data_IF_549877043274
#
_entry.id   IF_549877043274
#
_cell.length_a   1.000
_cell.length_b   1.000
_cell.length_c   1.000
_cell.angle_alpha   90.00
_cell.angle_beta   90.00
_cell.angle_gamma   90.00
#
_symmetry.space_group_name_H-M   'P 1'
#
loop_
_entity.id
_entity.type
_entity.pdbx_description
1 polymer ?
#
# COMPACT_ATOMS: atom_id res chain seq x y z
N UNK A 1 27.78 -8.75 -5.09
CA UNK A 1 27.30 -7.07 -4.88
C UNK A 1 26.66 -6.92 -3.98
N UNK A 2 27.10 -5.82 -3.60
CA UNK A 2 25.47 -5.09 -2.73
C UNK A 2 25.01 -3.73 -3.09
N UNK A 3 23.46 -4.56 -2.28
CA UNK A 3 22.24 -3.05 -2.64
C UNK A 3 21.91 -2.45 -1.14
N UNK A 4 21.95 -1.28 -1.06
CA UNK A 4 21.53 -0.68 0.05
C UNK A 4 19.73 0.01 -0.03
N UNK A 5 18.61 -0.72 0.64
CA UNK A 5 17.50 0.08 0.71
C UNK A 5 17.26 0.60 1.22
N UNK A 6 16.95 2.05 1.15
CA UNK A 6 16.72 2.94 2.73
C UNK A 6 15.30 2.78 2.58
N UNK A 7 15.29 2.69 3.63
CA UNK A 7 13.55 1.79 4.40
C UNK A 7 13.63 2.80 5.95
N UNK A 8 12.32 3.07 6.17
CA UNK A 8 11.99 3.40 7.70
C UNK A 8 12.83 2.09 8.78
N UNK A 9 12.76 2.21 9.61
CA UNK A 9 12.98 1.17 11.05
C UNK A 9 11.90 0.29 10.49
N UNK A 10 12.11 -0.80 10.37
CA UNK A 10 11.13 -1.72 10.21
C UNK A 10 11.24 -3.02 11.65
N UNK A 11 9.98 -3.03 12.14
CA UNK A 11 10.24 -3.65 13.44
C UNK A 11 8.45 -5.07 13.13
N UNK A 12 8.46 -5.80 13.57
CA UNK A 12 7.64 -6.42 13.73
C UNK A 12 6.25 -5.96 14.12
N UNK A 13 6.13 -5.02 15.03
CA UNK A 13 4.99 -4.10 14.70
C UNK A 13 4.25 -2.96 14.26
N UNK A 14 5.72 -2.67 13.38
CA UNK A 14 5.63 -1.65 12.06
C UNK A 14 5.50 -2.09 10.85
N UNK A 15 5.59 -3.80 10.66
CA UNK A 15 5.33 -4.26 9.63
C UNK A 15 3.89 -4.09 8.89
N UNK A 16 3.10 -4.01 9.46
CA UNK A 16 1.67 -3.57 8.67
C UNK A 16 1.00 -2.33 8.80
N UNK A 17 2.26 -1.20 9.60
CA UNK A 17 1.56 0.42 9.21
C UNK A 17 1.73 0.66 7.93
N UNK A 18 2.78 0.16 7.05
CA UNK A 18 2.73 0.88 6.30
C UNK A 18 3.18 -0.29 4.80
N UNK A 19 2.66 -0.28 3.58
CA UNK A 19 2.57 -0.97 2.65
C UNK A 19 4.10 -0.83 2.16
N UNK A 20 4.39 0.07 2.35
CA UNK A 20 5.80 0.54 2.12
C UNK A 20 7.46 -0.51 2.29
N UNK A 21 6.90 -1.04 3.34
CA UNK A 21 8.07 -1.79 4.33
C UNK A 21 7.60 -3.10 4.10
N UNK A 22 6.59 -3.67 3.96
CA UNK A 22 6.43 -5.30 3.19
C UNK A 22 7.28 -5.15 1.75
N UNK A 23 6.76 -4.04 1.12
CA UNK A 23 7.39 -4.32 0.21
C UNK A 23 8.54 -3.70 -0.32
N UNK A 24 9.51 -3.26 0.75
CA UNK A 24 10.57 -2.69 0.68
C UNK A 24 11.53 -4.36 0.98
N UNK A 25 10.80 -5.30 2.02
CA UNK A 25 11.13 -6.44 2.59
C UNK A 25 11.20 -7.60 1.41
N UNK A 26 10.17 -7.67 0.69
CA UNK A 26 9.75 -8.17 -0.57
C UNK A 26 10.77 -8.13 -1.65
N UNK A 27 11.46 -7.25 -1.53
CA UNK A 27 12.10 -6.67 -2.50
C UNK A 27 13.52 -6.97 -2.32
N UNK A 28 13.57 -6.95 -1.18
CA UNK A 28 15.04 -7.23 -0.28
C UNK A 28 15.19 -9.02 -0.57
N UNK A 29 14.30 -9.84 -0.51
CA UNK A 29 14.50 -11.00 -0.25
C UNK A 29 14.73 -11.70 -1.85
N UNK A 30 13.99 -11.00 -2.67
CA UNK A 30 14.23 -10.87 -4.49
C UNK A 30 15.54 -10.73 -5.12
N UNK A 31 16.31 -9.44 -4.26
CA UNK A 31 17.65 -8.83 -5.14
C UNK A 31 18.35 -10.46 -4.13
N UNK A 32 18.31 -10.57 -2.92
CA UNK A 32 18.87 -11.98 -2.16
C UNK A 32 19.11 -13.03 -3.44
N UNK A 33 17.81 -13.45 -3.62
CA UNK A 33 17.47 -14.32 -4.71
C UNK A 33 18.05 -14.40 -6.01
N UNK A 34 18.55 -13.14 -6.76
CA UNK A 34 19.03 -12.98 -7.84
C UNK A 34 20.58 -12.77 -7.49
N UNK A 35 21.37 -12.90 -6.27
CA UNK A 35 22.64 -13.23 -5.65
C UNK A 35 23.34 -12.03 -5.19
N UNK A 36 22.34 -10.63 -5.30
CA UNK A 36 23.01 -9.90 -4.31
C UNK A 36 22.71 -9.82 -3.03
N UNK A 37 24.02 -9.14 -2.24
CA UNK A 37 23.88 -9.10 -0.84
C UNK A 37 23.17 -7.38 -0.26
N UNK A 38 21.80 -7.76 0.08
CA UNK A 38 20.70 -6.75 0.59
C UNK A 38 20.89 -5.92 2.02
N UNK A 39 20.88 -4.81 2.39
CA UNK A 39 20.80 -4.06 3.27
C UNK A 39 19.79 -3.02 3.55
N UNK A 40 19.07 -3.32 4.47
CA UNK A 40 18.00 -1.73 4.87
C UNK A 40 18.87 -1.21 5.53
N UNK A 41 19.08 0.26 4.85
CA UNK A 41 19.64 1.33 5.08
C UNK A 41 18.81 2.05 6.03
N UNK A 42 18.62 2.02 7.46
CA UNK A 42 17.81 3.16 8.27
C UNK A 42 18.81 4.29 8.79
N UNK A 43 18.01 5.60 8.85
CA UNK A 43 18.12 6.56 9.66
C UNK A 43 18.40 6.74 10.73
N UNK A 44 17.71 5.71 12.23
CA UNK A 44 17.85 5.42 13.35
C UNK A 44 17.97 4.53 13.77
N UNK A 45 18.93 4.74 15.10
CA UNK A 45 19.60 3.11 15.32
C UNK A 45 18.53 1.93 16.38
N UNK A 46 18.53 0.52 16.63
CA UNK A 46 17.52 0.17 16.80
C UNK A 46 17.49 -0.95 16.32
N UNK A 47 16.63 -2.26 16.84
CA UNK A 47 16.11 -3.06 16.75
C UNK A 47 15.57 -3.22 15.36
N UNK A 48 15.69 -4.34 14.31
CA UNK A 48 14.98 -4.42 12.99
C UNK A 48 14.27 -5.67 12.81
N UNK A 49 14.03 -6.02 12.06
CA UNK A 49 12.85 -6.87 11.93
C UNK A 49 13.99 -8.46 11.80
N UNK A 50 13.96 -9.39 12.35
CA UNK A 50 14.79 -10.92 12.53
C UNK A 50 14.80 -11.16 11.09
N UNK A 51 16.52 -11.47 10.64
CA UNK A 51 15.77 -12.73 9.24
C UNK A 51 16.44 -11.41 8.47
N UNK A 52 16.36 -9.82 8.62
CA UNK A 52 16.77 -8.93 7.65
C UNK A 52 18.00 -8.36 7.90
N UNK A 53 19.22 -7.86 7.18
CA UNK A 53 20.34 -7.10 7.83
C UNK A 53 20.30 -5.84 7.61
N UNK A 54 20.36 -5.07 8.98
CA UNK A 54 20.03 -3.19 8.51
C UNK A 54 21.53 -2.60 8.69
N UNK A 55 21.89 -1.67 8.37
CA UNK A 55 22.74 -0.64 8.22
C UNK A 55 22.40 0.72 8.96
N UNK A 56 23.24 1.20 9.43
CA UNK A 56 23.36 2.73 9.82
C UNK A 56 24.40 3.27 8.67
N UNK A 57 24.08 4.26 7.95
CA UNK A 57 25.03 5.41 7.00
C UNK A 57 26.46 5.45 7.86
N UNK A 58 26.41 5.68 8.77
CA UNK A 58 27.67 6.05 9.52
C UNK A 58 28.90 4.55 9.69
N UNK A 59 28.01 3.45 9.62
CA UNK A 59 28.86 2.01 9.40
C UNK A 59 29.46 1.91 8.37
N UNK A 60 28.76 2.34 7.44
CA UNK A 60 29.20 2.05 5.77
C UNK A 60 30.51 3.35 5.62
N UNK A 61 30.24 4.54 6.00
CA UNK A 61 30.98 5.54 5.72
C UNK A 61 32.40 5.44 6.96
N UNK A 62 32.16 4.45 8.13
CA UNK A 62 33.37 3.84 9.04
C UNK A 62 34.39 2.93 7.97
N UNK A 63 33.70 1.89 7.31
CA UNK A 63 34.55 0.91 6.20
C UNK A 63 34.01 0.93 5.17
N UNK A 64 33.79 1.87 3.87
CA UNK A 64 33.50 1.59 3.16
C UNK A 64 33.80 0.47 2.26
N UNK A 65 34.80 -0.10 2.37
CA UNK A 65 35.89 -0.81 1.28
C UNK A 65 34.81 -2.61 2.13
N UNK A 66 34.21 -2.45 3.03
CA UNK A 66 33.79 -3.81 3.07
C UNK A 66 32.44 -3.76 2.17
N UNK A 67 32.16 -3.02 1.73
CA UNK A 67 31.05 -3.23 0.72
C UNK A 67 31.40 -2.92 -0.38
N UNK A 68 31.02 -3.78 -1.62
CA UNK A 68 30.79 -4.14 -3.16
C UNK A 68 28.97 -3.14 -3.50
N UNK A 69 29.29 -2.03 -3.03
CA UNK A 69 27.86 -1.36 -3.46
C UNK A 69 27.46 -0.97 -4.75
N UNK A 70 26.97 -1.55 -5.32
CA UNK A 70 26.49 -1.04 -6.83
C UNK A 70 24.77 -0.51 -6.76
N UNK A 71 24.53 -0.66 -6.59
CA UNK A 71 22.44 -0.10 -6.30
C UNK A 71 22.26 0.56 -4.75
N UNK A 72 21.88 1.90 -4.84
CA UNK A 72 21.38 2.74 -3.64
C UNK A 72 19.45 3.21 -3.82
N UNK A 73 18.43 2.16 -3.26
CA UNK A 73 17.32 2.28 -3.99
C UNK A 73 16.73 3.00 -2.33
N UNK A 74 16.26 4.24 -2.27
CA UNK A 74 14.94 4.89 -1.72
C UNK A 74 14.02 4.56 -1.95
N UNK A 75 13.36 3.88 -1.01
CA UNK A 75 11.91 3.69 -1.09
C UNK A 75 11.05 4.07 0.24
N UNK A 76 11.00 4.16 1.44
CA UNK A 76 10.71 4.68 2.71
C UNK A 76 11.06 5.59 2.69
N UNK A 77 12.36 6.23 2.84
CA UNK A 77 13.26 6.81 3.70
C UNK A 77 14.69 7.66 2.51
N UNK A 78 14.17 8.77 3.00
CA UNK A 78 15.20 9.35 1.87
C UNK A 78 16.19 10.30 2.83
N UNK A 79 17.40 9.95 2.45
CA UNK A 79 18.91 10.43 3.32
C UNK A 79 19.19 11.95 2.13
N UNK A 80 19.67 12.76 2.68
CA UNK A 80 20.43 13.89 1.90
C UNK A 80 21.13 13.87 1.26
N UNK A 81 21.12 14.93 0.23
CA UNK A 81 21.78 15.13 -1.17
C UNK A 81 23.23 15.15 -0.78
N UNK A 82 23.93 15.02 -0.39
CA UNK A 82 25.64 14.90 0.26
C UNK A 82 25.87 13.05 0.22
N UNK A 83 24.97 12.74 1.05
CA UNK A 83 25.07 11.44 1.16
C UNK A 83 24.37 10.48 -0.61
N UNK A 84 23.55 11.02 -1.75
CA UNK A 84 23.59 10.31 -2.84
C UNK A 84 24.85 10.97 -3.31
N UNK A 85 25.41 12.17 -3.23
CA UNK A 85 26.41 12.91 -4.22
C UNK A 85 27.48 11.65 -3.83
N UNK A 86 27.84 11.24 -2.64
CA UNK A 86 29.18 10.63 -1.91
C UNK A 86 28.76 9.22 -2.23
N UNK A 87 27.92 8.32 -2.93
CA UNK A 87 27.52 7.12 -3.28
C UNK A 87 27.78 7.65 -4.84
N UNK A 88 27.25 8.86 -5.84
CA UNK A 88 27.37 8.31 -7.05
C UNK A 88 28.96 8.45 -7.55
N UNK A 89 29.98 9.31 -6.70
CA UNK A 89 30.90 9.85 -6.67
C UNK A 89 31.87 8.13 -6.55
N UNK A 90 31.46 7.43 -5.82
CA UNK A 90 31.73 5.60 -6.02
C UNK A 90 31.41 4.86 -7.12
N UNK A 91 30.84 5.64 -8.16
CA UNK A 91 29.93 4.66 -9.03
C UNK A 91 28.51 3.63 -8.89
N UNK A 92 28.44 4.51 -7.60
CA UNK A 92 27.00 3.41 -6.85
C UNK A 92 25.72 4.26 -7.73
N UNK A 93 24.75 3.06 -8.14
CA UNK A 93 23.57 3.77 -9.24
C UNK A 93 22.86 4.34 -7.91
N UNK A 94 22.18 5.82 -8.07
CA UNK A 94 21.39 6.54 -6.82
C UNK A 94 19.93 6.19 -7.63
N UNK A 95 18.94 5.60 -6.98
CA UNK A 95 17.53 5.15 -7.44
C UNK A 95 16.75 6.02 -6.64
N UNK A 96 15.43 6.35 -7.05
CA UNK A 96 14.13 6.60 -6.20
C UNK A 96 13.03 6.06 -6.59
N UNK A 97 12.92 4.87 -5.54
CA UNK A 97 11.46 4.28 -6.20
C UNK A 97 10.03 4.82 -5.39
N UNK A 98 9.19 5.36 -6.51
CA UNK A 98 7.67 5.61 -5.72
C UNK A 98 6.76 4.54 -6.04
N UNK A 99 6.22 4.04 -4.52
CA UNK A 99 5.36 2.90 -4.63
C UNK A 99 4.09 3.81 -4.92
N UNK A 100 3.72 5.01 -4.38
CA UNK A 100 2.44 5.53 -4.78
C UNK A 100 2.59 6.27 -5.65
N UNK A 101 1.11 6.82 -5.73
CA UNK A 101 0.90 8.09 -6.94
C UNK A 101 1.78 9.31 -6.63
N UNK A 102 2.68 9.14 -6.94
CA UNK A 102 3.68 11.07 -6.74
C UNK A 102 2.83 11.92 -6.94
N UNK A 103 2.55 12.29 -7.66
CA UNK A 103 1.36 13.11 -8.52
C UNK A 103 0.10 13.91 -7.42
N UNK A 104 -0.23 13.20 -7.29
CA UNK A 104 -1.20 12.74 -5.27
C UNK A 104 -0.69 13.32 -4.33
N UNK A 105 0.42 12.82 -3.96
CA UNK A 105 0.97 13.07 -2.86
C UNK A 105 1.87 14.52 -2.59
N UNK A 106 1.93 15.07 -3.98
CA UNK A 106 2.52 16.12 -4.19
C UNK A 106 1.24 17.27 -3.80
N UNK A 107 0.69 17.20 -4.42
CA UNK A 107 -0.69 17.68 -4.31
C UNK A 107 -1.27 17.58 -2.82
N UNK A 108 -1.23 17.07 -2.17
CA UNK A 108 -1.75 16.77 -0.68
C UNK A 108 -0.63 17.72 -0.10
N UNK A 109 0.72 17.09 -0.49
CA UNK A 109 1.50 18.28 0.63
C UNK A 109 1.40 19.33 0.08
N UNK A 110 1.51 20.16 -0.43
CA UNK A 110 0.78 21.70 -1.05
C UNK A 110 -0.35 22.01 -0.34
N UNK A 111 -1.58 21.31 -0.47
CA UNK A 111 -3.24 21.42 0.39
C UNK A 111 -3.04 21.39 1.91
N UNK A 112 -2.06 20.79 2.60
CA UNK A 112 -2.08 19.94 3.87
C UNK A 112 -0.98 21.05 4.72
N UNK A 113 0.41 21.27 3.73
CA UNK A 113 1.54 21.79 4.76
C UNK A 113 1.42 23.49 4.53
N UNK A 114 0.43 23.76 3.78
CA UNK A 114 0.39 25.49 3.43
C UNK A 114 1.82 25.78 2.98
N UNK A 115 2.79 25.20 2.61
CA UNK A 115 4.10 25.37 2.34
C UNK A 115 3.85 24.91 0.83
N UNK A 116 4.75 25.04 -0.56
CA UNK A 116 5.35 24.58 -1.26
C UNK A 116 6.43 23.19 -0.90
N UNK A 117 6.11 22.40 -0.25
CA UNK A 117 7.07 21.47 0.36
C UNK A 117 7.78 20.40 -0.40
N UNK A 118 8.17 20.58 -1.94
CA UNK A 118 8.72 19.77 -2.82
C UNK A 118 10.04 18.79 -2.11
N UNK A 119 10.49 19.58 -0.86
CA UNK A 119 11.55 19.27 -0.51
C UNK A 119 12.42 17.78 -0.58
N UNK A 120 11.62 16.82 -0.52
CA UNK A 120 11.71 15.20 -0.58
C UNK A 120 11.67 15.00 -2.43
N UNK A 121 11.14 16.00 -2.79
CA UNK A 121 11.50 15.76 -4.11
C UNK A 121 12.50 16.71 -5.22
N UNK A 122 12.83 17.64 -4.66
CA UNK A 122 13.76 19.04 -5.54
C UNK A 122 15.05 18.76 -4.91
N UNK A 123 15.33 18.00 -3.97
CA UNK A 123 16.51 18.17 -3.26
C UNK A 123 17.48 16.43 -4.30
N UNK A 124 16.59 16.23 -5.26
CA UNK A 124 17.31 15.34 -5.83
C UNK A 124 18.51 14.81 -6.96
N UNK A 125 19.74 14.21 -6.19
CA UNK A 125 20.66 13.60 -7.68
C UNK A 125 20.18 12.42 -7.21
N UNK A 126 19.16 11.87 -8.55
CA UNK A 126 19.31 10.58 -8.76
C UNK A 126 19.65 10.23 -10.25
N UNK A 127 20.16 8.71 -10.18
CA UNK A 127 20.39 8.36 -11.59
C UNK A 127 19.36 8.05 -12.70
N UNK A 128 18.20 7.49 -11.68
CA UNK A 128 16.94 6.85 -12.53
C UNK A 128 15.66 7.06 -11.18
N UNK A 129 14.61 7.19 -11.69
CA UNK A 129 13.69 6.79 -11.02
C UNK A 129 12.50 6.17 -11.47
N UNK A 130 12.21 4.88 -10.45
CA UNK A 130 11.31 4.07 -10.45
C UNK A 130 10.06 4.05 -10.36
N UNK A 131 8.53 3.30 -11.22
CA UNK A 131 7.67 3.80 -10.56
C UNK A 131 6.83 2.42 -10.98
N UNK A 132 5.68 2.31 -10.41
CA UNK A 132 5.12 0.85 -10.22
C UNK A 132 4.43 0.61 -11.41
N UNK A 133 3.82 -0.34 -12.45
CA UNK A 133 3.19 -0.45 -13.82
C UNK A 133 1.91 0.64 -13.43
N UNK A 134 1.27 0.34 -12.28
CA UNK A 134 0.08 1.50 -12.04
C UNK A 134 0.17 2.54 -12.45
N UNK A 135 1.38 3.32 -11.88
CA UNK A 135 1.56 4.88 -12.26
C UNK A 135 2.37 5.49 -13.05
N UNK A 136 2.38 4.17 -14.07
CA UNK A 136 3.42 5.28 -15.57
C UNK A 136 3.23 6.33 -16.09
N UNK A 137 1.37 6.47 -16.13
CA UNK A 137 1.03 7.81 -16.55
C UNK A 137 1.74 8.79 -15.37
N UNK A 138 2.85 8.61 -14.39
CA UNK A 138 3.47 9.85 -13.56
C UNK A 138 5.01 9.73 -14.04
N UNK A 139 5.40 8.69 -15.33
CA UNK A 139 6.81 9.17 -15.40
C UNK A 139 6.82 10.16 -15.89
N UNK A 140 6.36 11.19 -16.78
CA UNK A 140 6.77 12.16 -17.26
C UNK A 140 6.80 13.09 -15.79
N UNK A 141 6.15 13.61 -15.12
CA UNK A 141 5.56 14.25 -14.36
C UNK A 141 6.93 14.02 -13.52
N UNK A 142 7.35 12.96 -13.08
CA UNK A 142 8.10 12.39 -11.90
C UNK A 142 10.01 12.45 -12.83
N UNK A 143 9.65 12.54 -13.87
CA UNK A 143 10.89 12.48 -14.74
C UNK A 143 11.38 14.51 -14.85
N UNK A 144 10.60 14.81 -15.13
CA UNK A 144 10.74 16.74 -15.00
C UNK A 144 10.81 16.76 -13.86
N UNK A 145 10.13 16.49 -12.35
CA UNK A 145 10.21 16.82 -11.49
C UNK A 145 11.70 16.71 -10.63
N UNK A 146 11.79 15.78 -10.92
CA UNK A 146 13.68 15.50 -10.72
C UNK A 146 14.83 15.39 -11.58
N UNK A 147 14.89 15.81 -12.98
CA UNK A 147 15.40 15.62 -13.90
C UNK A 147 16.55 14.50 -14.10
N UNK A 148 15.60 13.55 -14.22
CA UNK A 148 16.17 11.89 -14.21
C UNK A 148 15.31 11.22 -14.76
N UNK A 149 15.65 10.42 -15.87
CA UNK A 149 15.00 9.16 -16.64
C UNK A 149 13.86 8.64 -15.49
N UNK A 150 12.57 8.41 -15.78
CA UNK A 150 11.86 7.72 -15.21
C UNK A 150 11.08 6.17 -15.85
N UNK A 151 11.31 5.18 -15.27
CA UNK A 151 10.64 4.22 -16.16
C UNK A 151 10.00 3.36 -14.85
N UNK A 152 9.14 2.20 -15.27
CA UNK A 152 8.00 1.29 -14.66
C UNK A 152 8.83 0.07 -14.43
N UNK A 153 8.79 -0.19 -13.22
CA UNK A 153 9.67 -1.51 -13.19
C UNK A 153 8.26 -2.53 -12.61
N UNK A 154 8.76 -3.81 -12.28
CA UNK A 154 7.79 -5.11 -12.04
C UNK A 154 7.08 -4.52 -10.96
N UNK A 155 5.80 -5.03 -10.30
CA UNK A 155 5.31 -4.79 -9.57
C UNK A 155 5.67 -6.20 -8.71
N UNK A 156 6.00 -6.58 -6.87
CA UNK A 156 5.96 -7.67 -6.57
C UNK A 156 5.08 -7.54 -5.07
N UNK A 157 4.71 -8.67 -4.84
CA UNK A 157 4.10 -8.87 -3.25
C UNK A 157 4.19 -10.15 -3.14
N UNK A 158 3.87 -10.36 -1.86
CA UNK A 158 4.28 -11.73 -1.06
C UNK A 158 3.19 -11.97 0.09
N UNK A 159 2.80 -13.25 0.08
CA UNK A 159 1.97 -13.47 1.33
C UNK A 159 2.78 -13.67 2.82
N UNK A 160 3.94 -13.70 2.81
CA UNK A 160 5.11 -14.10 3.32
C UNK A 160 4.71 -14.26 4.55
N UNK A 161 3.95 -12.55 5.25
CA UNK A 161 3.80 -12.27 6.72
C UNK A 161 2.34 -12.39 7.54
N UNK A 162 1.32 -12.75 6.25
CA UNK A 162 0.29 -12.98 6.14
C UNK A 162 -0.40 -14.56 6.46
N UNK A 163 0.56 -15.57 6.33
CA UNK A 163 -0.11 -16.73 5.77
C UNK A 163 -0.56 -17.61 6.95
N UNK A 164 0.02 -17.19 8.17
CA UNK A 164 -0.19 -17.51 9.46
C UNK A 164 -1.84 -16.53 10.13
N UNK A 165 -2.17 -15.73 9.34
CA UNK A 165 -3.63 -14.64 9.68
C UNK A 165 -5.02 -15.67 9.62
N UNK A 166 -5.99 -15.01 10.56
CA UNK A 166 -6.96 -15.56 10.09
C UNK A 166 -8.01 -15.70 8.52
N UNK A 167 -8.29 -16.84 8.14
CA UNK A 167 -9.07 -16.87 6.94
C UNK A 167 -10.53 -17.16 7.25
N UNK A 168 -10.94 -16.36 5.97
CA UNK A 168 -12.08 -16.10 6.14
C UNK A 168 -13.49 -17.18 6.33
N UNK A 169 -14.13 -17.53 7.37
CA UNK A 169 -14.92 -18.36 7.65
C UNK A 169 -16.35 -17.59 7.06
N UNK A 170 -17.08 -18.69 6.26
CA UNK A 170 -18.30 -18.29 5.65
C UNK A 170 -19.41 -18.01 6.71
N UNK A 171 -20.69 -17.18 6.26
CA UNK A 171 -21.68 -16.73 7.25
C UNK A 171 -23.06 -17.02 6.28
N UNK A 172 -24.15 -16.83 6.77
CA UNK A 172 -25.38 -15.87 5.68
C UNK A 172 -25.00 -14.97 4.84
N UNK A 173 -25.18 -14.48 3.93
CA UNK A 173 -24.73 -13.35 3.60
C UNK A 173 -25.92 -12.13 4.31
N UNK A 174 -27.15 -12.38 4.47
CA UNK A 174 -28.12 -11.66 5.38
C UNK A 174 -27.60 -11.43 6.60
N UNK A 175 -26.53 -11.75 6.83
CA UNK A 175 -25.99 -11.65 8.21
C UNK A 175 -24.88 -10.63 8.18
N UNK A 176 -23.60 -11.17 7.31
CA UNK A 176 -22.81 -10.33 6.93
C UNK A 176 -22.09 -9.18 6.57
N UNK A 177 -21.05 -8.72 7.93
CA UNK A 177 -20.99 -7.38 8.19
C UNK A 177 -20.11 -6.86 6.87
N UNK A 178 -20.22 -5.84 6.89
CA UNK A 178 -18.91 -4.73 5.84
C UNK A 178 -17.81 -4.39 6.65
N UNK A 179 -17.07 -4.48 6.39
CA UNK A 179 -15.75 -3.47 6.78
C UNK A 179 -15.22 -3.06 5.71
N UNK A 180 -15.18 -1.58 5.85
CA UNK A 180 -14.26 -0.32 4.96
C UNK A 180 -12.95 0.28 6.66
N UNK A 181 -11.97 0.05 5.80
CA UNK A 181 -10.53 -0.30 6.73
C UNK A 181 -9.50 1.35 6.09
N UNK A 182 -10.40 2.29 5.34
CA UNK A 182 -9.89 2.89 4.76
C UNK A 182 -9.36 4.00 5.57
N UNK A 183 -7.98 4.82 5.53
CA UNK A 183 -6.92 5.30 6.75
C UNK A 183 -7.77 6.88 7.08
N UNK A 184 -8.73 7.17 6.23
CA UNK A 184 -9.49 8.24 6.56
C UNK A 184 -8.35 9.41 6.71
N UNK A 185 -7.06 9.71 5.84
CA UNK A 185 -6.50 10.84 6.22
C UNK A 185 -6.07 11.76 5.25
N UNK A 186 -6.49 11.09 4.05
CA UNK A 186 -6.01 11.46 2.36
C UNK A 186 -7.75 11.45 1.97
N UNK A 187 -7.67 12.48 0.77
CA UNK A 187 -8.82 12.37 -0.48
C UNK A 187 -8.53 10.93 -1.14
N UNK A 188 -7.51 10.40 -0.67
CA UNK A 188 -7.17 9.52 -1.93
C UNK A 188 -7.83 7.90 -0.93
N UNK A 189 -7.77 7.93 0.48
CA UNK A 189 -8.00 7.08 0.96
C UNK A 189 -8.88 7.23 2.08
N UNK A 190 -10.08 7.37 1.78
CA UNK A 190 -11.66 7.46 2.72
C UNK A 190 -12.63 6.30 2.45
N UNK A 191 -13.67 6.40 3.87
CA UNK A 191 -14.44 5.59 4.24
C UNK A 191 -16.25 5.86 3.16
N UNK A 192 -15.62 7.63 2.84
CA UNK A 192 -17.05 8.13 2.42
C UNK A 192 -17.77 7.62 1.13
N UNK A 193 -17.42 6.91 0.29
CA UNK A 193 -17.80 6.69 -1.09
C UNK A 193 -18.27 5.12 -0.77
N UNK A 194 -17.09 4.47 -0.12
CA UNK A 194 -17.66 2.63 0.82
C UNK A 194 -19.33 3.01 1.27
N UNK A 195 -19.13 3.76 2.29
CA UNK A 195 -20.50 4.19 3.05
C UNK A 195 -21.43 4.33 2.39
N UNK A 196 -21.68 5.14 1.54
CA UNK A 196 -22.48 5.68 0.55
C UNK A 196 -23.01 4.12 -0.29
N UNK A 197 -22.22 3.84 -0.59
CA UNK A 197 -22.24 2.38 -1.38
C UNK A 197 -23.12 1.48 -0.66
N UNK A 198 -22.64 1.15 0.65
CA UNK A 198 -23.75 0.35 1.18
C UNK A 198 -24.77 0.60 1.80
N UNK A 199 -25.09 1.91 2.47
CA UNK A 199 -26.07 2.31 2.67
C UNK A 199 -27.29 2.28 1.16
N UNK A 200 -26.90 3.07 0.20
CA UNK A 200 -27.84 3.00 -0.93
C UNK A 200 -27.90 1.40 -1.08
N UNK A 201 -27.47 0.08 -1.17
CA UNK A 201 -27.36 -1.26 -0.77
C UNK A 201 -28.37 -1.51 0.32
N UNK A 202 -28.10 -1.08 1.40
CA UNK A 202 -28.74 -1.71 2.41
C UNK A 202 -30.37 -1.05 2.47
N UNK A 203 -30.97 -0.08 1.60
CA UNK A 203 -31.90 0.56 1.57
C UNK A 203 -32.57 0.09 0.27
N UNK A 204 -32.33 -1.05 -0.41
CA UNK A 204 -32.75 -1.69 -1.64
C UNK A 204 -32.41 -3.26 -1.05
N UNK A 205 -31.83 -3.66 0.04
CA UNK A 205 -32.19 -4.68 0.72
C UNK A 205 -32.30 -5.28 1.97
N UNK A 206 -33.41 -4.80 2.23
CA UNK A 206 -33.93 -5.03 3.55
C UNK A 206 -33.70 -6.55 4.36
N UNK A 207 -33.86 -7.63 3.40
CA UNK A 207 -32.77 -8.46 4.16
C UNK A 207 -31.87 -8.52 4.60
N UNK A 208 -30.70 -7.83 4.32
CA UNK A 208 -29.32 -7.67 4.83
C UNK A 208 -29.28 -6.77 6.40
N UNK A 209 -29.11 -7.51 7.34
CA UNK A 209 -29.31 -7.22 8.58
C UNK A 209 -27.74 -6.95 9.19
N UNK A 210 -26.55 -7.30 8.31
CA UNK A 210 -25.52 -6.92 8.83
C UNK A 210 -24.99 -5.34 9.30
N UNK A 211 -23.66 -5.04 9.80
CA UNK A 211 -23.44 -4.11 10.08
C UNK A 211 -22.55 -3.74 9.01
N UNK A 212 -22.30 -1.98 9.41
CA UNK A 212 -21.29 -1.58 8.24
C UNK A 212 -20.24 -0.77 9.73
N UNK A 213 -19.15 -1.49 9.27
CA UNK A 213 -17.92 -1.39 10.46
C UNK A 213 -16.57 -0.27 9.57
N UNK A 214 -16.91 0.99 10.34
CA UNK A 214 -15.75 1.58 9.62
C UNK A 214 -14.82 1.87 10.64
N UNK A 215 -13.29 1.64 9.69
CA UNK A 215 -12.52 1.67 10.91
C UNK A 215 -11.24 3.41 10.74
N UNK A 216 -10.17 3.17 11.52
CA UNK A 216 -9.74 4.65 11.62
C UNK A 216 -10.70 5.62 11.73
N UNK A 217 -11.64 5.89 12.51
CA UNK A 217 -12.82 7.16 12.82
C UNK A 217 -12.63 8.06 13.84
N UNK A 218 -10.66 7.71 13.96
CA UNK A 218 -10.48 8.64 15.54
C UNK A 218 -10.52 10.40 15.22
N UNK A 219 -10.77 10.36 13.71
CA UNK A 219 -10.69 11.77 13.33
C UNK A 219 -12.28 12.50 12.80
N UNK A 220 -13.45 11.37 13.51
CA UNK A 220 -14.70 11.84 12.71
C UNK A 220 -14.91 12.53 14.19
N UNK A 221 -14.73 12.53 15.20
CA UNK A 221 -14.71 13.38 16.13
C UNK A 221 -14.73 14.65 15.96
N UNK A 222 -14.05 15.29 15.01
CA UNK A 222 -13.81 16.64 14.95
C UNK A 222 -14.08 17.07 13.53
N UNK A 223 -14.79 15.93 13.01
CA UNK A 223 -15.98 16.16 11.39
C UNK A 223 -16.72 16.58 11.43
N UNK A 224 -17.14 17.64 11.90
CA UNK A 224 -18.95 17.62 11.99
C UNK A 224 -19.57 17.21 11.18
N UNK A 225 -19.61 17.43 9.79
CA UNK A 225 -20.17 17.40 8.48
C UNK A 225 -20.11 15.59 8.44
N UNK A 226 -19.31 14.90 8.64
CA UNK A 226 -19.35 13.39 8.46
C UNK A 226 -20.44 12.83 9.88
N UNK A 227 -19.92 13.39 10.65
CA UNK A 227 -21.20 12.96 11.60
C UNK A 227 -22.52 13.50 11.95
N UNK A 228 -22.80 14.21 11.25
CA UNK A 228 -24.31 14.92 10.95
C UNK A 228 -24.71 13.75 10.08
N UNK A 229 -23.43 13.41 9.10
CA UNK A 229 -23.97 12.53 7.74
C UNK A 229 -24.41 10.72 8.33
N UNK A 230 -23.45 10.59 9.35
CA UNK A 230 -23.57 9.85 9.75
C UNK A 230 -24.95 9.15 10.59
N UNK A 231 -25.50 10.29 11.86
CA UNK A 231 -26.64 10.43 12.03
C UNK A 231 -27.86 10.48 11.55
N UNK A 232 -27.72 11.04 10.19
CA UNK A 232 -28.97 11.29 9.71
C UNK A 232 -29.12 9.61 8.53
N UNK A 233 -27.98 8.73 8.56
CA UNK A 233 -28.26 7.32 8.04
C UNK A 233 -29.55 6.95 8.66
N UNK A 234 -29.87 6.02 7.46
CA UNK A 234 -30.60 4.83 7.25
C UNK A 234 -30.01 3.61 8.27
N UNK A 235 -28.62 3.48 7.77
CA UNK A 235 -27.78 2.75 9.02
C UNK A 235 -27.28 2.86 10.21
N UNK A 236 -27.77 3.93 10.43
CA UNK A 236 -27.00 4.67 12.06
C UNK A 236 -26.93 3.59 13.15
N UNK A 237 -27.96 2.66 13.09
CA UNK A 237 -27.91 1.75 14.79
C UNK A 237 -27.26 0.48 13.98
N UNK A 238 -26.74 0.24 12.96
CA UNK A 238 -25.89 -0.62 12.33
C UNK A 238 -24.36 -0.17 12.01
N UNK A 239 -24.21 0.77 12.68
CA UNK A 239 -22.97 1.10 11.99
C UNK A 239 -22.18 1.63 13.24
N UNK A 240 -21.25 0.56 12.94
CA UNK A 240 -19.97 0.61 14.10
C UNK A 240 -18.50 1.38 13.82
N UNK A 241 -18.20 2.42 14.47
CA UNK A 241 -16.83 3.37 14.17
C UNK A 241 -15.88 3.07 15.31
N UNK A 242 -14.97 2.41 14.27
CA UNK A 242 -13.75 1.63 15.33
C UNK A 242 -12.62 2.44 15.18
N UNK A 243 -11.29 2.57 15.88
CA UNK A 243 -10.41 3.08 15.98
C UNK A 243 -9.21 2.23 15.08
N UNK A 244 -8.30 2.59 14.60
CA UNK A 244 -6.96 1.78 13.94
C UNK A 244 -6.75 0.15 14.67
N UNK A 245 -6.82 -0.34 14.02
CA UNK A 245 -6.58 -2.14 14.30
C UNK A 245 -5.52 -2.45 13.07
N UNK A 246 -4.18 -3.25 13.50
CA UNK A 246 -3.56 -4.22 13.07
C UNK A 246 -4.62 -4.80 12.07
N UNK A 247 -4.18 -5.43 10.73
CA UNK A 247 -4.91 -6.24 10.06
C UNK A 247 -5.32 -7.49 10.64
N UNK A 248 -4.26 -7.84 11.30
CA UNK A 248 -4.06 -9.17 12.84
C UNK A 248 -5.39 -9.36 13.11
N UNK A 249 -5.39 -8.01 14.08
CA UNK A 249 -6.65 -7.99 15.27
C UNK A 249 -8.16 -7.98 14.40
N UNK A 250 -8.07 -6.93 13.21
CA UNK A 250 -9.13 -6.52 12.49
C UNK A 250 -9.92 -7.89 11.43
N UNK A 251 -8.63 -9.17 11.31
CA UNK A 251 -9.40 -10.29 10.60
C UNK A 251 -9.76 -11.42 12.05
N UNK A 252 -9.17 -11.31 13.32
CA UNK A 252 -9.54 -11.93 14.18
C UNK A 252 -10.86 -11.30 14.76
N UNK A 253 -11.32 -10.21 14.56
CA UNK A 253 -12.56 -9.46 15.44
C UNK A 253 -13.64 -9.98 14.00
N UNK A 254 -13.29 -9.79 12.90
CA UNK A 254 -14.21 -9.91 11.62
C UNK A 254 -13.86 -11.10 10.52
N UNK A 255 -14.12 -12.27 11.45
CA UNK A 255 -13.27 -13.58 10.57
C UNK A 255 -14.62 -13.53 9.21
N UNK A 256 -15.91 -13.56 9.68
CA UNK A 256 -16.95 -13.58 8.33
C UNK A 256 -17.62 -12.46 7.53
N UNK A 257 -16.70 -11.22 7.55
CA UNK A 257 -17.05 -9.85 6.91
C UNK A 257 -16.61 -9.99 5.67
N UNK A 258 -17.89 -8.97 4.99
CA UNK A 258 -16.78 -8.69 3.33
C UNK A 258 -16.30 -7.10 3.70
N UNK A 259 -14.66 -7.10 2.88
CA UNK A 259 -14.71 -6.38 2.73
C UNK A 259 -15.06 -4.79 1.67
N UNK A 260 -15.32 -3.86 1.71
CA UNK A 260 -14.97 -2.65 0.88
C UNK A 260 -13.87 -1.57 0.74
N UNK A 261 -12.94 -2.14 -0.27
CA UNK A 261 -11.99 -1.19 -0.63
C UNK A 261 -12.06 -0.29 -1.27
N UNK A 262 -11.95 1.55 -1.37
CA UNK A 262 -11.77 2.28 -2.08
C UNK A 262 -10.79 3.40 -1.57
N UNK A 263 -9.76 3.19 -2.95
CA UNK A 263 -8.76 3.90 -3.86
C UNK A 263 -9.04 5.14 -4.66
N UNK A 264 -8.74 6.72 -4.14
CA UNK A 264 -8.72 7.79 -5.62
C UNK A 264 -7.36 7.56 -6.52
N UNK A 265 -7.29 7.57 -7.70
CA UNK A 265 -6.28 7.07 -8.30
C UNK A 265 -4.74 6.60 -7.49
N UNK A 266 -5.12 5.74 -6.38
CA UNK A 266 -4.22 5.23 -5.91
C UNK A 266 -4.33 3.75 -5.84
N UNK A 267 -4.38 3.27 -6.46
CA UNK A 267 -4.39 1.60 -6.89
C UNK A 267 -3.93 0.71 -5.97
N UNK A 268 -2.72 0.68 -5.53
CA UNK A 268 -1.95 -0.18 -4.72
C UNK A 268 -2.17 -0.07 -3.25
N UNK A 269 -3.40 -0.92 -3.14
CA UNK A 269 -3.76 -1.29 -1.94
C UNK A 269 -3.26 -2.91 -1.17
N UNK A 270 -1.87 -2.60 -0.63
CA UNK A 270 -1.74 -3.92 0.02
C UNK A 270 -2.52 -4.85 0.48
N UNK A 271 -3.67 -4.10 1.42
CA UNK A 271 -4.91 -5.33 2.10
C UNK A 271 -5.55 -5.75 1.06
N UNK A 272 -5.71 -4.93 -0.14
CA UNK A 272 -6.81 -5.84 -0.93
C UNK A 272 -6.26 -7.05 -1.43
N UNK A 273 -4.76 -7.39 -2.12
CA UNK A 273 -3.83 -8.58 -1.94
C UNK A 273 -4.08 -9.55 -0.67
N UNK A 274 -3.89 -9.03 0.26
CA UNK A 274 -4.07 -9.46 1.30
C UNK A 274 -5.20 -10.42 1.90
N UNK A 275 -6.00 -9.64 1.86
CA UNK A 275 -8.01 -10.12 2.03
C UNK A 275 -8.22 -11.03 0.98
N UNK A 276 -7.67 -10.90 0.03
CA UNK A 276 -7.93 -11.68 -1.30
C UNK A 276 -7.40 -13.28 -1.17
N UNK A 277 -5.82 -12.79 -0.54
CA UNK A 277 -5.15 -13.96 -0.48
C UNK A 277 -5.73 -15.68 0.68
N UNK A 278 -5.85 -14.42 1.83
CA UNK A 278 -6.88 -15.21 2.91
C UNK A 278 -8.23 -15.89 2.36
N UNK A 279 -8.87 -15.38 1.64
CA UNK A 279 -10.23 -15.80 1.17
C UNK A 279 -11.33 -14.93 1.70
N UNK A 280 -11.23 -13.71 1.85
CA UNK A 280 -12.26 -12.73 2.06
C UNK A 280 -12.76 -12.46 0.89
N UNK A 281 -13.76 -12.32 1.18
CA UNK A 281 -14.83 -11.08 0.10
C UNK A 281 -14.60 -9.57 -0.18
N UNK A 282 -14.11 -9.50 -1.08
CA UNK A 282 -13.47 -8.23 -2.07
C UNK A 282 -14.45 -7.37 -2.48
N UNK A 283 -14.79 -6.28 -2.56
CA UNK A 283 -15.25 -5.33 -3.46
C UNK A 283 -13.84 -3.84 -3.58
N UNK A 284 -13.67 -4.18 -4.27
CA UNK A 284 -12.41 -2.79 -4.86
C UNK A 284 -12.66 -1.87 -6.24
N UNK A 285 -12.26 -0.56 -6.16
CA UNK A 285 -11.75 -0.12 -7.15
C UNK A 285 -11.02 0.57 -8.17
N UNK A 286 -9.63 -0.63 -7.51
CA UNK A 286 -8.82 -1.12 -8.38
C UNK A 286 -8.89 -1.27 -9.94
N UNK A 287 -8.67 -1.12 -10.39
CA UNK A 287 -8.77 -0.91 -12.48
C UNK A 287 -8.32 -1.78 -12.92
N UNK A 288 -6.56 -1.69 -12.64
CA UNK A 288 -5.86 -2.93 -12.80
C UNK A 288 -5.47 -4.01 -12.37
N UNK A 289 -6.95 -3.97 -11.28
CA UNK A 289 -7.03 -5.84 -10.35
C UNK A 289 -8.08 -5.77 -10.77
N UNK A 290 -8.99 -5.16 -12.15
CA UNK A 290 -10.23 -5.37 -11.86
C UNK A 290 -11.02 -7.22 -12.20
N UNK A 291 -9.88 -8.08 -12.61
CA UNK A 291 -10.35 -9.19 -13.07
C UNK A 291 -10.14 -9.91 -11.43
N UNK A 292 -9.61 -9.42 -10.82
CA UNK A 292 -9.86 -10.43 -9.38
C UNK A 292 -10.93 -9.55 -8.06
N UNK A 293 -10.90 -10.52 -7.32
CA UNK A 293 -12.22 -10.41 -6.50
C UNK A 293 -13.80 -9.85 -7.01
N UNK A 294 -14.20 -8.43 -6.49
CA UNK A 294 -15.27 -7.75 -7.16
C UNK A 294 -14.54 -6.51 -7.63
N UNK A 295 -14.86 -5.93 -8.53
CA UNK A 295 -15.00 -4.33 -8.57
C UNK A 295 -15.81 -3.86 -9.48
N UNK A 296 -16.01 -2.72 -8.69
CA UNK A 296 -16.52 -1.92 -8.86
C UNK A 296 -16.28 -0.48 -9.41
N UNK A 297 -16.77 0.40 -9.88
CA UNK A 297 -16.83 1.78 -10.46
C UNK A 297 -17.66 2.95 -9.89
N UNK A 298 -17.08 4.36 -9.58
CA UNK A 298 -17.78 5.41 -8.97
C UNK A 298 -18.60 5.63 -9.96
N UNK A 299 -18.06 5.46 -11.38
CA UNK A 299 -19.24 6.08 -12.35
C UNK A 299 -20.07 5.21 -12.78
N UNK A 300 -19.83 4.02 -12.75
CA UNK A 300 -21.23 3.17 -12.54
C UNK A 300 -22.09 2.62 -11.23
N UNK A 301 -22.41 3.21 -10.80
CA UNK A 301 -23.12 3.56 -9.36
C UNK A 301 -24.12 2.07 -9.29
N UNK A 302 -24.87 2.04 -10.43
CA UNK A 302 -26.05 0.89 -10.40
C UNK A 302 -25.04 -0.39 -10.18
N UNK A 303 -24.09 -0.54 -11.28
CA UNK A 303 -23.27 -1.76 -11.94
C UNK A 303 -22.76 -2.22 -10.64
N UNK A 304 -22.49 -1.12 -9.28
CA UNK A 304 -21.71 -1.20 -8.01
C UNK A 304 -22.22 -2.14 -7.14
N UNK A 305 -23.91 -1.28 -6.88
CA UNK A 305 -24.40 -1.78 -6.21
C UNK A 305 -24.45 -3.52 -6.27
N UNK A 306 -24.92 -3.64 -7.54
CA UNK A 306 -24.83 -5.17 -8.52
C UNK A 306 -23.79 -5.57 -7.72
N UNK A 307 -22.50 -5.36 -8.03
CA UNK A 307 -21.75 -5.80 -7.61
C UNK A 307 -20.88 -6.07 -6.58
N UNK A 308 -21.93 -5.18 -5.53
CA UNK A 308 -21.98 -5.57 -3.71
C UNK A 308 -22.98 -6.85 -3.11
N UNK A 309 -24.03 -6.79 -3.81
CA UNK A 309 -25.12 -7.64 -4.07
C UNK A 309 -23.91 -8.93 -4.18
N UNK A 310 -23.70 -9.03 -5.42
CA UNK A 310 -23.39 -10.02 -5.49
C UNK A 310 -22.27 -10.87 -4.89
N UNK A 311 -21.16 -9.86 -4.41
CA UNK A 311 -20.09 -9.80 -3.13
C UNK A 311 -20.44 -11.03 -2.47
N UNK A 312 -21.81 -10.19 -1.50
CA UNK A 312 -22.55 -10.79 -0.72
C UNK A 312 -23.04 -12.43 -0.93
N UNK A 313 -23.71 -12.27 -1.82
CA UNK A 313 -24.26 -13.88 -2.06
C UNK A 313 -23.37 -14.44 -3.04
N UNK A 314 -22.20 -14.45 -3.14
CA UNK A 314 -21.17 -15.56 -4.20
C UNK A 314 -19.97 -15.91 -2.78
N UNK A 315 -19.67 -14.47 -2.18
CA UNK A 315 -18.84 -14.52 -1.23
C UNK A 315 -17.21 -14.62 -1.45
N UNK A 316 -16.45 -15.34 -1.38
CA UNK A 316 -15.18 -15.03 -1.77
C UNK A 316 -14.90 -15.36 -3.14
N UNK A 317 -14.29 -14.75 -4.30
CA UNK A 317 -13.87 -15.22 -5.16
C UNK A 317 -11.86 -15.89 -5.42
N UNK A 318 -11.84 -16.45 -5.59
CA UNK A 318 -10.48 -17.22 -5.71
C UNK A 318 -9.80 -15.99 -6.58
N UNK A 319 -8.35 -15.53 -6.35
CA UNK A 319 -8.00 -15.03 -7.16
C UNK A 319 -6.68 -15.49 -7.09
N UNK A 320 -5.88 -15.59 -8.24
CA UNK A 320 -4.50 -16.26 -8.52
C UNK A 320 -3.73 -15.15 -8.08
N UNK A 321 -2.80 -14.86 -7.27
CA UNK A 321 -2.04 -13.65 -7.01
C UNK A 321 -0.13 -14.07 -7.35
N UNK A 322 0.07 -15.30 -7.86
CA UNK A 322 1.23 -15.40 -8.46
C UNK A 322 2.01 -14.86 -9.55
N UNK A 323 1.20 -14.14 -10.02
CA UNK A 323 2.20 -13.77 -11.11
C UNK A 323 2.49 -12.03 -10.36
N UNK A 324 1.45 -11.72 -9.36
CA UNK A 324 3.07 -11.02 -7.97
C UNK A 324 4.35 -11.40 -7.41
N UNK A 325 4.37 -12.57 -7.10
CA UNK A 325 5.28 -12.99 -6.62
C UNK A 325 6.72 -13.24 -6.78
N UNK A 326 7.58 -12.80 -5.95
CA UNK A 326 9.24 -12.33 -6.26
C UNK A 326 9.64 -13.44 -7.49
N UNK A 327 9.72 -14.89 -7.30
CA UNK A 327 9.64 -15.97 -7.89
C UNK A 327 9.42 -15.78 -9.34
N UNK A 328 7.81 -15.37 -9.59
CA UNK A 328 7.66 -14.67 -11.15
C UNK A 328 8.18 -13.62 -11.65
N UNK A 329 9.37 -12.62 -11.00
CA UNK A 329 9.25 -11.48 -10.93
C UNK A 329 10.85 -11.32 -11.55
N UNK A 330 11.80 -12.79 -11.27
CA UNK A 330 13.26 -12.57 -11.33
C UNK A 330 13.74 -11.90 -12.27
N UNK A 331 13.40 -12.56 -13.14
CA UNK A 331 13.72 -12.26 -14.53
C UNK A 331 14.10 -10.79 -14.93
N UNK A 332 12.56 -10.32 -15.04
CA UNK A 332 12.55 -8.87 -15.18
C UNK A 332 12.95 -8.09 -14.32
N UNK A 333 13.33 -8.25 -13.14
CA UNK A 333 13.96 -7.40 -12.11
C UNK A 333 15.70 -7.88 -12.28
N UNK A 334 16.23 -8.86 -12.77
CA UNK A 334 17.33 -8.97 -13.19
C UNK A 334 17.99 -8.34 -14.32
N UNK A 335 17.00 -7.93 -15.46
CA UNK A 335 16.94 -6.81 -15.99
C UNK A 335 16.74 -5.23 -15.55
N UNK A 336 16.12 -5.13 -15.07
CA UNK A 336 15.69 -3.63 -14.42
C UNK A 336 17.61 -3.25 -13.52
N UNK A 337 17.70 -4.21 -12.86
CA UNK A 337 19.30 -4.43 -12.57
C UNK A 337 20.74 -4.15 -13.31
N UNK A 338 20.43 -4.75 -13.69
CA UNK A 338 21.46 -4.89 -15.20
C UNK A 338 21.35 -3.93 -16.10
N UNK A 339 20.49 -2.92 -16.14
CA UNK A 339 20.38 -1.78 -17.41
C UNK A 339 21.43 -0.46 -16.54
#
# INVERSE_FOLDING_TARGET
MDIFLATGQITQESLFCNGLYQNSLTLYTLFESLGYRCHCLTDTSGAFLEGYRSLEPETYLQNPTAYRLSHYIEIGTAFDAAWRSLLQRKGVRVIKFHLGNIRNIDVEMIHHMKAISFHHHVIGNYDEIWTSPHYRRNCAYASALYRAPCRTVPYVWSPTWISQMSRYTPRPWTETDIVVAEPNISFQKHCLYPFLLVEAFAAKTPEWTGRLILQNTERFEINVPMQQRLSQSQLKERIELRERQTLADLLQDNPSAAFVCHQVTNEYNYMTLELLYLGYPVLHNSKPWSALGYFWDEEGWSASLQQLARMLQEGPRRADLSAFYPDKNKEAWSSVLHL
#
